data_IF_855869373721
#
_entry.id   IF_855869373721
#
_cell.length_a   1.000
_cell.length_b   1.000
_cell.length_c   1.000
_cell.angle_alpha   90.00
_cell.angle_beta   90.00
_cell.angle_gamma   90.00
#
_symmetry.space_group_name_H-M   'P 1'
#
loop_
_entity.id
_entity.type
_entity.pdbx_description
1 polymer ?
#
# COMPACT_ATOMS: atom_id res chain seq x y z
N UNK A 1 -16.78 -26.70 3.04
CA UNK A 1 -16.22 -26.19 1.40
C UNK A 1 -15.67 -24.97 1.54
N UNK A 2 -14.61 -25.64 1.06
CA UNK A 2 -13.09 -25.19 1.13
C UNK A 2 -13.28 -24.00 -0.16
N UNK A 3 -13.76 -23.08 0.18
CA UNK A 3 -13.79 -21.65 -1.38
C UNK A 3 -12.80 -21.69 -1.85
N UNK A 4 -11.68 -22.07 -2.93
CA UNK A 4 -10.47 -20.99 -3.43
C UNK A 4 -10.38 -19.81 -3.33
N UNK A 5 -9.87 -18.99 -2.39
CA UNK A 5 -9.62 -18.02 -2.95
C UNK A 5 -8.74 -17.32 -3.72
N UNK A 6 -8.93 -16.54 -4.45
CA UNK A 6 -7.85 -16.59 -5.76
C UNK A 6 -6.73 -15.80 -5.43
N UNK A 7 -5.65 -16.50 -5.54
CA UNK A 7 -4.42 -15.81 -5.13
C UNK A 7 -3.93 -14.74 -5.81
N UNK A 8 -4.59 -13.17 -5.01
CA UNK A 8 -4.12 -12.40 -5.47
C UNK A 8 -2.50 -11.84 -5.38
N UNK A 9 -1.74 -12.28 -6.37
CA UNK A 9 -0.53 -12.25 -6.56
C UNK A 9 -0.23 -11.02 -6.88
N UNK A 10 -0.38 -9.52 -5.90
CA UNK A 10 0.16 -8.73 -5.73
C UNK A 10 0.72 -8.02 -5.12
N UNK A 11 2.32 -8.48 -5.54
CA UNK A 11 3.35 -8.26 -5.25
C UNK A 11 4.34 -7.25 -5.45
N UNK A 12 3.81 -5.45 -6.14
CA UNK A 12 4.69 -4.74 -6.37
C UNK A 12 5.46 -4.48 -5.38
N UNK A 13 6.90 -3.84 -6.02
CA UNK A 13 8.06 -3.20 -5.52
C UNK A 13 7.28 -1.94 -4.11
N UNK A 14 7.70 -2.36 -3.19
CA UNK A 14 7.25 -1.55 -2.14
C UNK A 14 7.48 -0.10 -2.68
N UNK A 15 6.58 0.70 -3.04
CA UNK A 15 6.52 2.24 -3.79
C UNK A 15 7.46 3.26 -2.81
N UNK A 16 8.13 3.92 -2.96
CA UNK A 16 9.16 5.15 -1.61
C UNK A 16 8.17 5.86 -1.18
N UNK A 17 6.46 6.29 -0.97
CA UNK A 17 5.63 6.31 -0.32
C UNK A 17 5.44 5.69 0.56
N UNK A 18 5.03 4.56 0.34
CA UNK A 18 4.84 3.58 1.20
C UNK A 18 6.15 3.52 2.58
N UNK A 19 7.04 3.79 2.15
CA UNK A 19 8.25 3.52 2.97
C UNK A 19 7.99 5.25 3.62
N UNK A 20 8.42 6.16 3.09
CA UNK A 20 7.75 7.75 3.48
C UNK A 20 6.74 7.65 4.74
N UNK A 21 5.61 7.14 4.41
CA UNK A 21 4.61 7.25 5.24
C UNK A 21 4.61 5.94 6.56
N UNK A 22 5.33 5.45 6.60
CA UNK A 22 5.98 4.42 7.97
C UNK A 22 5.77 5.40 9.20
N UNK A 23 6.43 6.22 9.08
CA UNK A 23 6.25 6.97 10.50
C UNK A 23 4.51 7.52 10.95
N UNK A 24 3.77 7.76 9.90
CA UNK A 24 2.57 8.06 10.25
C UNK A 24 1.67 7.03 10.70
N UNK A 25 2.28 5.85 10.12
CA UNK A 25 1.54 4.64 10.48
C UNK A 25 1.49 4.19 11.93
N UNK A 26 2.85 3.93 12.29
CA UNK A 26 3.30 4.58 13.63
C UNK A 26 2.36 5.25 14.71
N UNK A 27 2.54 6.51 14.66
CA UNK A 27 1.56 6.91 15.19
C UNK A 27 0.28 7.11 15.20
N UNK A 28 -0.61 6.57 14.38
CA UNK A 28 -1.77 5.90 14.16
C UNK A 28 -1.92 4.94 15.01
N UNK A 29 -1.13 3.51 15.23
CA UNK A 29 -1.18 2.56 15.55
C UNK A 29 -1.39 2.85 17.19
N UNK A 30 0.03 3.63 17.70
CA UNK A 30 0.07 4.15 18.43
C UNK A 30 -1.14 4.67 19.45
N UNK A 31 -1.99 5.83 18.58
CA UNK A 31 -2.73 6.50 19.02
C UNK A 31 -3.88 5.42 19.40
N UNK A 32 -4.25 4.36 18.61
CA UNK A 32 -5.45 3.42 18.56
C UNK A 32 -5.24 2.78 20.05
N UNK A 33 -3.60 2.00 20.15
CA UNK A 33 -3.27 1.11 21.17
C UNK A 33 -3.73 2.57 22.52
N UNK A 34 -3.04 3.92 22.62
CA UNK A 34 -3.36 4.24 24.15
C UNK A 34 -5.05 4.58 24.04
N UNK A 35 -5.84 4.78 23.29
CA UNK A 35 -7.53 4.56 23.10
C UNK A 35 -7.90 3.32 23.17
N UNK A 36 -7.40 2.33 23.04
CA UNK A 36 -7.76 0.65 23.64
C UNK A 36 -7.84 0.72 25.19
N UNK A 37 -6.51 0.80 25.61
CA UNK A 37 -6.12 1.03 27.13
C UNK A 37 -6.76 1.85 27.91
N UNK A 38 -7.67 2.91 27.30
CA UNK A 38 -8.38 4.35 27.95
C UNK A 38 -9.79 3.28 27.79
N UNK A 39 -10.38 2.75 27.16
CA UNK A 39 -11.39 1.83 26.90
C UNK A 39 -11.46 1.51 27.87
N UNK A 40 -10.48 0.24 27.89
CA UNK A 40 -10.37 -1.14 29.10
C UNK A 40 -10.72 -0.43 30.23
N UNK A 41 -9.32 0.48 30.65
CA UNK A 41 -9.44 0.34 32.44
C UNK A 41 -10.10 1.69 32.52
N UNK A 42 -10.55 2.92 32.20
CA UNK A 42 -11.41 4.09 32.41
C UNK A 42 -13.51 3.69 32.05
N UNK A 43 -13.68 2.87 30.87
CA UNK A 43 -14.55 2.61 30.54
C UNK A 43 -15.50 1.17 31.28
N UNK A 44 -14.25 0.28 31.62
CA UNK A 44 -14.49 -0.97 31.59
C UNK A 44 -15.24 -1.73 30.38
N UNK A 45 -15.14 -1.31 29.03
CA UNK A 45 -15.78 -1.80 27.82
C UNK A 45 -14.50 -2.90 27.25
N UNK A 46 -14.64 -4.03 28.05
CA UNK A 46 -13.68 -5.29 27.44
C UNK A 46 -13.80 -5.62 26.45
N UNK A 47 -15.11 -5.45 25.61
CA UNK A 47 -15.23 -5.92 24.00
C UNK A 47 -15.11 -5.04 22.92
N UNK A 48 -15.26 -3.95 22.84
CA UNK A 48 -14.65 -3.27 21.70
C UNK A 48 -12.81 -2.74 21.48
N UNK A 49 -12.48 -2.57 23.65
CA UNK A 49 -10.98 -2.11 23.79
C UNK A 49 -10.75 -3.34 23.32
N UNK A 50 -11.00 -4.18 23.51
CA UNK A 50 -10.39 -5.55 22.93
C UNK A 50 -10.28 -5.58 21.29
N UNK A 51 -10.94 -5.50 20.99
CA UNK A 51 -11.13 -5.64 19.51
C UNK A 51 -9.87 -4.74 18.47
N UNK A 52 -10.25 -3.57 19.27
CA UNK A 52 -9.28 -2.03 19.05
C UNK A 52 -7.84 -2.74 19.16
N UNK A 53 -7.78 -3.87 20.50
CA UNK A 53 -6.45 -4.00 20.91
C UNK A 53 -5.79 -4.88 19.86
N UNK A 54 -6.52 -6.16 19.35
CA UNK A 54 -6.20 -6.80 18.28
C UNK A 54 -5.74 -6.53 16.34
N UNK A 55 -6.65 -5.27 16.11
CA UNK A 55 -6.67 -4.45 14.99
C UNK A 55 -5.00 -3.76 15.18
N UNK A 56 -4.94 -3.43 16.59
CA UNK A 56 -3.82 -2.78 16.59
C UNK A 56 -2.38 -3.50 16.47
N UNK A 57 -2.57 -4.96 17.45
CA UNK A 57 -1.49 -5.52 17.18
C UNK A 57 -1.09 -6.28 15.71
N UNK A 58 -2.23 -6.17 15.14
CA UNK A 58 -1.91 -6.98 13.62
C UNK A 58 -1.64 -5.73 13.04
N UNK A 59 -1.62 -4.38 12.81
CA UNK A 59 -1.24 -3.24 12.44
C UNK A 59 0.15 -2.97 12.93
N UNK A 60 0.76 -3.56 13.94
CA UNK A 60 2.46 -3.52 14.83
C UNK A 60 2.90 -4.63 13.92
N UNK A 61 2.22 -5.80 13.58
CA UNK A 61 3.05 -7.04 12.64
C UNK A 61 2.95 -6.31 11.79
N UNK A 62 1.90 -5.53 10.67
CA UNK A 62 2.34 -5.00 9.54
C UNK A 62 3.58 -3.93 9.45
N UNK A 63 3.65 -4.12 10.40
CA UNK A 63 4.72 -2.11 10.36
C UNK A 63 6.14 -3.01 10.77
N UNK A 64 6.08 -3.95 11.14
CA UNK A 64 7.75 -4.67 11.93
C UNK A 64 8.36 -5.31 11.40
N UNK A 65 7.72 -5.97 9.88
CA UNK A 65 8.20 -6.52 8.73
C UNK A 65 9.34 -5.38 8.39
N UNK A 66 10.36 -5.75 7.42
CA UNK A 66 10.71 -4.63 6.38
C UNK A 66 10.22 -4.45 5.30
N UNK A 67 9.69 -5.64 4.69
CA UNK A 67 8.89 -5.54 3.42
C UNK A 67 7.61 -5.21 3.84
N UNK A 68 6.93 -4.30 3.66
CA UNK A 68 5.60 -3.76 4.20
C UNK A 68 4.52 -4.71 2.71
N UNK A 69 4.01 -5.76 3.17
CA UNK A 69 2.95 -6.33 2.32
C UNK A 69 1.65 -6.05 2.18
N UNK A 70 1.94 -6.07 0.54
CA UNK A 70 1.06 -4.89 0.64
C UNK A 70 -0.56 -5.56 1.07
N UNK A 71 -0.80 -6.59 0.76
CA UNK A 71 -2.01 -7.62 1.23
C UNK A 71 -2.38 -6.95 1.86
N UNK A 72 -1.20 -7.35 3.49
CA UNK A 72 -1.68 -7.03 4.46
C UNK A 72 -1.98 -5.92 5.10
N UNK A 73 -1.40 -4.88 4.49
CA UNK A 73 -1.76 -3.32 4.82
C UNK A 73 -3.26 -2.85 4.16
N UNK A 74 -3.38 -3.87 3.10
CA UNK A 74 -4.59 -3.52 2.81
C UNK A 74 -5.81 -4.32 3.55
N UNK A 75 -5.42 -5.14 4.23
CA UNK A 75 -6.32 -6.01 5.06
C UNK A 75 -6.73 -5.35 6.10
N UNK A 76 -5.70 -4.90 6.62
CA UNK A 76 -5.39 -3.99 7.66
C UNK A 76 -5.99 -3.12 7.83
N UNK A 77 -5.92 -1.91 6.71
CA UNK A 77 -7.11 -0.67 6.45
C UNK A 77 -8.41 -0.99 5.89
N UNK A 78 -8.49 -2.16 5.56
CA UNK A 78 -9.62 -2.62 5.82
C UNK A 78 -11.09 -3.02 6.90
N UNK A 79 -10.25 -3.37 7.66
CA UNK A 79 -10.33 -3.93 9.09
C UNK A 79 -10.74 -2.33 9.94
N UNK A 80 -9.47 -1.28 9.82
CA UNK A 80 -9.63 -0.19 10.65
C UNK A 80 -10.89 0.50 9.87
N UNK A 81 -10.95 0.90 8.85
CA UNK A 81 -12.54 0.90 7.96
C UNK A 81 -13.87 0.39 8.77
N UNK A 82 -13.98 -0.57 8.42
CA UNK A 82 -15.29 -1.39 9.03
C UNK A 82 -15.13 -1.10 10.46
N UNK A 83 -14.59 -1.52 11.56
CA UNK A 83 -14.35 -0.92 13.03
C UNK A 83 -14.68 0.78 13.37
N UNK A 84 -13.72 1.12 12.29
CA UNK A 84 -14.12 2.88 12.90
C UNK A 84 -15.71 3.30 12.22
N UNK A 85 -16.37 2.89 11.77
CA UNK A 85 -17.63 3.09 11.20
C UNK A 85 -18.31 2.72 12.33
N UNK A 86 -18.15 0.96 12.94
CA UNK A 86 -19.10 0.36 13.95
C UNK A 86 -19.02 1.24 15.42
N UNK A 87 -18.02 1.79 15.28
CA UNK A 87 -17.25 2.80 16.50
C UNK A 87 -17.78 4.20 16.52
N UNK A 88 -17.96 4.83 15.13
CA UNK A 88 -18.53 6.26 14.98
C UNK A 88 -20.33 5.58 15.49
N UNK A 89 -20.73 4.49 15.28
CA UNK A 89 -21.97 4.43 15.14
C UNK A 89 -22.68 4.32 17.13
N UNK A 90 -21.49 3.45 17.67
CA UNK A 90 -21.44 3.53 19.26
C UNK A 90 -20.78 4.68 19.71
N UNK A 91 -20.16 6.03 19.54
CA UNK A 91 -20.08 7.17 19.77
C UNK A 91 -21.42 7.99 19.85
N UNK A 92 -22.05 8.24 18.60
CA UNK A 92 -23.18 8.66 18.22
C UNK A 92 -24.18 8.04 19.39
N UNK A 93 -24.53 6.65 19.48
CA UNK A 93 -25.64 6.43 20.25
C UNK A 93 -25.28 6.74 21.85
N UNK A 94 -24.12 7.11 22.21
CA UNK A 94 -23.42 7.31 23.25
C UNK A 94 -23.67 9.18 23.44
N UNK A 95 -23.14 9.44 22.56
CA UNK A 95 -23.38 11.45 22.34
C UNK A 95 -25.56 11.73 22.26
N UNK A 96 -26.10 10.81 21.66
CA UNK A 96 -27.27 10.93 22.15
C UNK A 96 -27.95 10.63 23.41
N UNK A 97 -27.72 9.82 24.22
CA UNK A 97 -27.82 9.07 25.40
C UNK A 97 -27.35 10.06 26.97
N UNK A 98 -26.22 11.16 26.07
CA UNK A 98 -25.84 11.90 27.40
C UNK A 98 -26.69 12.73 27.63
N UNK A 99 -27.26 13.11 28.80
CA UNK A 99 -28.09 14.38 29.09
C UNK A 99 -26.99 15.45 29.23
N UNK A 100 -25.97 15.40 29.15
CA UNK A 100 -24.72 16.46 29.53
C UNK A 100 -24.12 16.97 27.88
N UNK A 101 -23.98 17.77 27.27
CA UNK A 101 -23.26 18.43 25.97
C UNK A 101 -21.83 17.50 26.40
N UNK A 102 -20.90 17.13 25.28
CA UNK A 102 -19.87 16.58 24.74
C UNK A 102 -18.41 17.48 25.61
N UNK A 103 -18.49 18.74 25.68
CA UNK A 103 -17.55 19.81 26.15
C UNK A 103 -18.44 20.24 27.22
N UNK A 104 -18.39 20.51 28.49
CA UNK A 104 -18.85 21.24 29.16
C UNK A 104 -17.30 22.18 29.94
N UNK A 105 -17.45 23.39 30.25
CA UNK A 105 -16.48 24.09 30.56
C UNK A 105 -16.56 24.80 32.27
N UNK A 106 -18.16 24.27 32.41
CA UNK A 106 -18.72 24.45 33.81
C UNK A 106 -18.52 23.71 35.52
N UNK A 107 -17.80 22.23 35.17
CA UNK A 107 -17.46 21.72 35.85
C UNK A 107 -15.87 21.78 36.37
N UNK A 108 -15.77 21.43 37.86
CA UNK A 108 -14.68 22.07 38.72
C UNK A 108 -13.25 21.00 37.87
N UNK A 109 -13.79 20.47 37.15
CA UNK A 109 -12.42 19.09 36.46
C UNK A 109 -12.56 19.08 34.69
N UNK A 110 -13.12 20.49 33.94
CA UNK A 110 -13.61 20.17 32.84
C UNK A 110 -12.18 19.90 31.74
N UNK A 111 -10.99 19.79 32.68
CA UNK A 111 -9.61 19.82 31.69
C UNK A 111 -9.65 17.92 31.47
N UNK A 112 -10.16 17.07 32.62
CA UNK A 112 -10.03 15.75 32.62
C UNK A 112 -11.13 14.96 32.08
N UNK A 113 -12.49 16.02 31.83
CA UNK A 113 -13.57 15.74 31.35
C UNK A 113 -13.81 15.83 29.97
N UNK A 114 -13.00 17.15 29.51
CA UNK A 114 -12.97 17.04 27.50
C UNK A 114 -11.91 16.24 27.10
N UNK A 115 -10.57 15.83 28.29
CA UNK A 115 -9.95 15.12 27.62
C UNK A 115 -10.51 13.75 27.22
N UNK A 116 -10.74 13.31 28.06
CA UNK A 116 -11.45 11.99 27.90
C UNK A 116 -13.00 11.71 26.91
N UNK A 117 -13.70 12.84 26.64
CA UNK A 117 -14.33 13.01 25.76
C UNK A 117 -13.51 12.87 24.18
N UNK A 118 -12.42 13.81 24.42
CA UNK A 118 -11.45 13.87 23.34
C UNK A 118 -11.46 12.49 22.33
N UNK A 119 -10.53 11.86 23.66
CA UNK A 119 -9.76 10.12 23.23
C UNK A 119 -10.62 9.49 23.19
N UNK A 120 -12.06 9.18 23.58
CA UNK A 120 -12.96 8.74 23.04
C UNK A 120 -13.34 8.70 21.55
N UNK A 121 -13.45 10.14 21.04
CA UNK A 121 -13.71 10.55 19.32
C UNK A 121 -11.94 10.31 18.82
N UNK A 122 -11.09 10.50 19.52
CA UNK A 122 -10.46 10.25 19.07
C UNK A 122 -9.84 8.73 18.30
N UNK A 123 -9.93 7.96 18.79
CA UNK A 123 -10.07 6.50 18.68
C UNK A 123 -10.76 6.10 17.31
N UNK A 124 -11.68 6.54 16.79
CA UNK A 124 -12.96 6.34 15.80
C UNK A 124 -12.30 7.20 14.39
N UNK A 125 -11.76 8.75 14.85
CA UNK A 125 -10.66 9.36 13.73
C UNK A 125 -9.50 8.74 13.71
N UNK A 126 -8.84 8.26 14.57
CA UNK A 126 -7.56 7.62 14.10
C UNK A 126 -7.58 6.43 13.03
N UNK A 127 -8.58 5.55 13.43
CA UNK A 127 -8.56 4.62 12.48
C UNK A 127 -9.37 4.73 11.19
N UNK A 128 -10.28 5.77 11.01
CA UNK A 128 -10.36 6.29 9.46
C UNK A 128 -9.50 6.94 8.97
N UNK A 129 -8.69 8.08 10.13
CA UNK A 129 -7.19 8.22 9.17
C UNK A 129 -6.69 7.33 8.57
N UNK A 130 -6.50 6.08 9.50
CA UNK A 130 -5.58 4.89 9.07
C UNK A 130 -6.18 4.63 7.88
N UNK A 131 -7.26 3.96 7.27
CA UNK A 131 -7.83 3.34 6.52
C UNK A 131 -7.78 4.39 4.88
N UNK A 132 -7.97 6.17 5.71
CA UNK A 132 -7.72 6.59 4.38
C UNK A 132 -6.07 6.36 4.46
N UNK A 133 -5.54 6.77 4.66
CA UNK A 133 -3.77 6.79 4.49
C UNK A 133 -3.33 4.91 3.94
N UNK A 134 -4.02 3.96 4.09
CA UNK A 134 -3.95 2.59 3.43
C UNK A 134 -4.34 3.10 2.02
N UNK A 135 -5.29 3.59 1.65
CA UNK A 135 -6.36 4.12 0.52
C UNK A 135 -5.27 4.50 -0.27
N UNK A 136 -4.57 5.96 0.08
CA UNK A 136 -3.72 6.68 -0.52
C UNK A 136 -2.49 6.14 -0.94
N UNK A 137 -1.64 4.99 -0.54
CA UNK A 137 -0.71 3.96 -0.79
C UNK A 137 -0.89 3.00 -1.73
N UNK A 138 -2.19 2.70 -1.16
CA UNK A 138 -2.95 1.59 -2.60
C UNK A 138 -2.90 2.80 -3.63
N UNK A 139 -3.32 3.85 -3.96
CA UNK A 139 -3.72 4.27 -4.86
C UNK A 139 -2.27 4.76 -5.59
N UNK A 140 -1.19 4.96 -4.88
CA UNK A 140 -0.09 5.33 -5.76
C UNK A 140 0.63 4.12 -6.02
N UNK A 141 0.53 2.93 -5.64
CA UNK A 141 0.97 1.42 -5.46
C UNK A 141 0.51 1.53 -6.94
N UNK A 142 -1.02 1.11 -7.21
CA UNK A 142 -1.92 1.11 -8.30
C UNK A 142 -1.23 1.83 -9.27
N UNK A 143 -1.22 3.52 -9.37
CA UNK A 143 -0.94 4.23 -10.28
C UNK A 143 0.62 4.36 -11.29
N UNK A 144 1.36 3.90 -9.95
CA UNK A 144 2.93 2.85 -10.41
C UNK A 144 2.87 1.94 -11.44
N UNK A 145 1.89 1.04 -10.46
CA UNK A 145 1.93 -0.09 -12.00
C UNK A 145 1.19 -0.27 -12.76
N UNK A 146 0.44 0.69 -13.09
CA UNK A 146 -0.65 1.05 -14.69
C UNK A 146 0.84 1.44 -15.55
N UNK A 147 1.65 2.45 -14.79
CA UNK A 147 2.91 3.35 -15.59
C UNK A 147 3.77 2.06 -16.45
N UNK A 148 3.96 1.33 -15.17
CA UNK A 148 4.97 0.25 -15.58
C UNK A 148 4.46 -0.72 -16.48
N UNK A 149 3.49 -0.83 -16.83
CA UNK A 149 2.07 -2.03 -17.57
C UNK A 149 2.54 -1.08 -19.13
N UNK A 150 2.44 0.05 -19.15
CA UNK A 150 1.99 0.46 -20.45
C UNK A 150 3.49 0.99 -20.99
N UNK A 151 4.73 1.28 -19.84
CA UNK A 151 6.25 0.97 -20.68
C UNK A 151 6.07 -0.08 -21.02
N UNK A 152 5.78 -1.21 -20.66
CA UNK A 152 6.36 -2.91 -21.76
C UNK A 152 5.94 -3.18 -22.69
N UNK A 153 4.19 -2.58 -22.77
CA UNK A 153 3.49 -3.24 -23.54
C UNK A 153 3.78 -1.86 -25.13
N UNK A 154 4.06 -0.44 -24.93
CA UNK A 154 4.45 0.13 -25.65
C UNK A 154 6.24 -0.25 -26.01
N UNK A 155 6.87 -0.90 -25.46
CA UNK A 155 8.32 -1.28 -25.99
C UNK A 155 8.09 -2.80 -26.25
N UNK A 156 6.78 -3.72 -26.22
CA UNK A 156 7.06 -5.05 -26.69
C UNK A 156 6.57 -4.57 -27.71
N UNK A 157 5.23 -3.60 -28.01
CA UNK A 157 4.74 -3.47 -29.66
C UNK A 157 5.88 -2.61 -30.13
N UNK A 158 6.63 -1.60 -29.83
CA UNK A 158 7.45 -1.31 -31.00
C UNK A 158 8.71 -2.35 -31.71
N UNK A 159 9.11 -3.41 -30.48
CA UNK A 159 9.64 -4.51 -31.27
C UNK A 159 8.79 -5.87 -31.54
N UNK A 160 7.54 -5.79 -31.37
CA UNK A 160 6.96 -6.68 -32.41
C UNK A 160 6.52 -6.05 -33.91
N UNK A 161 6.68 -4.69 -34.16
CA UNK A 161 6.55 -3.84 -35.30
C UNK A 161 7.35 -4.29 -36.99
N UNK A 162 7.53 -5.44 -36.50
CA UNK A 162 8.60 -6.09 -38.09
C UNK A 162 8.85 -7.54 -38.04
N UNK A 163 8.03 -8.15 -36.74
CA UNK A 163 8.00 -9.36 -37.03
C UNK A 163 6.82 -10.09 -37.97
N UNK A 164 6.97 -9.95 -39.91
CA UNK A 164 6.03 -10.01 -40.16
C UNK A 164 5.59 -11.53 -40.24
N UNK A 165 4.02 -11.75 -39.68
CA UNK A 165 3.58 -12.90 -39.42
C UNK A 165 3.81 -13.71 -41.28
N UNK A 166 4.73 -14.55 -40.66
CA UNK A 166 5.05 -15.64 -41.87
C UNK A 166 3.99 -16.28 -41.69
N UNK A 167 3.09 -15.91 -42.00
CA UNK A 167 1.63 -17.41 -42.81
C UNK A 167 2.19 -17.42 -43.31
N UNK A 168 2.53 -19.46 -42.97
CA UNK A 168 2.82 -20.93 -43.64
C UNK A 168 1.08 -20.79 -43.79
N UNK A 169 1.05 -20.01 -44.78
CA UNK A 169 0.43 -20.47 -46.36
C UNK A 169 0.09 -20.23 -47.67
N UNK A 170 0.46 -20.89 -48.17
CA UNK A 170 0.81 -21.20 -49.68
C UNK A 170 -0.11 -20.41 -50.94
N UNK A 171 0.10 -19.47 -51.91
CA UNK A 171 0.20 -18.73 -52.46
C UNK A 171 1.37 -18.27 -53.20
N UNK A 172 1.86 -18.57 -54.50
CA UNK A 172 2.58 -17.83 -55.33
C UNK A 172 1.62 -17.13 -56.02
N UNK A 173 1.85 -15.87 -55.93
CA UNK A 173 1.12 -14.69 -56.86
C UNK A 173 2.06 -13.22 -57.10
N UNK A 174 2.96 -13.52 -58.20
CA UNK A 174 3.55 -12.79 -58.97
C UNK A 174 2.94 -11.68 -59.01
N UNK A 175 3.42 -10.41 -58.70
CA UNK A 175 2.65 -9.14 -59.20
C UNK A 175 3.64 -7.37 -58.46
N UNK A 176 4.12 -7.02 -58.95
CA UNK A 176 5.09 -5.50 -59.06
C UNK A 176 4.30 -5.00 -58.04
N UNK A 177 4.47 -4.34 -57.46
CA UNK A 177 4.72 -2.58 -57.25
C UNK A 177 5.75 -1.61 -56.14
N UNK A 178 6.90 -1.18 -56.73
CA UNK A 178 7.88 -0.29 -55.82
C UNK A 178 7.40 0.77 -54.77
N UNK A 179 7.44 1.30 -53.44
CA UNK A 179 6.85 1.90 -53.24
C UNK A 179 7.66 2.34 -52.02
N UNK A 180 8.04 3.97 -52.17
CA UNK A 180 9.39 3.88 -51.47
C UNK A 180 9.20 4.18 -49.68
N UNK A 181 10.13 2.69 -49.33
CA UNK A 181 10.37 2.99 -47.64
C UNK A 181 11.70 3.84 -47.29
N UNK A 182 11.06 4.58 -46.38
CA UNK A 182 11.74 5.68 -45.34
C UNK A 182 12.66 4.76 -44.58
N UNK A 183 13.78 5.34 -45.30
CA UNK A 183 15.20 4.92 -44.37
C UNK A 183 15.20 5.38 -43.03
N UNK A 184 14.35 4.72 -42.13
CA UNK A 184 14.69 5.50 -40.72
C UNK A 184 15.97 4.38 -39.76
N UNK A 185 16.55 5.35 -39.62
CA UNK A 185 17.69 4.61 -39.18
C UNK A 185 18.09 3.38 -38.06
N UNK A 186 19.04 2.74 -38.31
CA UNK A 186 18.83 0.98 -38.13
C UNK A 186 19.36 1.69 -36.37
N UNK A 187 18.86 0.94 -35.47
CA UNK A 187 18.87 1.13 -34.04
C UNK A 187 20.07 0.14 -33.75
N UNK A 188 21.25 0.53 -33.25
CA UNK A 188 22.52 -0.81 -33.16
C UNK A 188 22.61 -0.64 -31.54
N UNK A 189 21.73 -1.83 -31.34
CA UNK A 189 21.95 -2.23 -29.82
C UNK A 189 23.49 -2.38 -29.36
N UNK A 190 23.69 -1.78 -28.14
CA UNK A 190 25.09 -1.96 -27.28
C UNK A 190 25.85 -3.10 -28.19
N UNK A 191 26.87 -2.49 -28.78
CA UNK A 191 28.23 -2.76 -28.86
C UNK A 191 28.83 -2.06 -27.89
N UNK A 192 29.04 -2.54 -26.71
CA UNK A 192 29.19 -2.26 -25.68
C UNK A 192 30.43 -3.35 -24.85
N UNK A 193 31.76 -3.69 -25.03
CA UNK A 193 32.34 -4.73 -24.33
C UNK A 193 31.92 -4.84 -22.92
N UNK A 194 30.98 -5.82 -22.99
CA UNK A 194 30.31 -6.50 -21.57
C UNK A 194 31.55 -6.33 -20.71
N UNK A 195 31.73 -5.83 -19.86
CA UNK A 195 32.41 -5.52 -18.24
C UNK A 195 31.93 -6.35 -17.35
N UNK A 196 32.51 -8.10 -17.13
CA UNK A 196 31.68 -8.77 -15.87
C UNK A 196 32.45 -8.33 -15.11
N UNK A 197 31.36 -8.35 -13.76
CA UNK A 197 31.55 -7.56 -12.35
C UNK A 197 31.72 -9.66 -12.14
N UNK A 198 33.10 -9.67 -12.02
CA UNK A 198 33.70 -10.81 -11.21
C UNK A 198 35.48 -11.27 -12.16
N UNK A 199 35.98 -10.10 -12.67
CA UNK A 199 37.39 -10.64 -12.70
C UNK A 199 37.97 -10.16 -11.43
N UNK A 200 38.17 -11.21 -10.62
CA UNK A 200 39.09 -11.73 -9.84
C UNK A 200 40.84 -11.03 -10.11
N UNK A 201 41.16 -9.89 -9.64
CA UNK A 201 42.53 -9.57 -9.88
C UNK A 201 42.99 -10.58 -8.86
N UNK A 202 43.61 -11.54 -9.36
CA UNK A 202 44.77 -12.58 -8.91
C UNK A 202 46.15 -11.75 -8.82
N UNK A 203 46.51 -10.74 -7.64
CA UNK A 203 47.54 -10.16 -7.94
C UNK A 203 48.61 -11.11 -7.35
N UNK A 204 49.35 -12.15 -8.11
CA UNK A 204 50.57 -12.54 -8.45
C UNK A 204 51.31 -11.51 -7.87
N UNK A 205 52.31 -11.89 -6.96
CA UNK A 205 53.70 -12.02 -6.97
C UNK A 205 54.61 -10.66 -6.59
N UNK A 206 55.25 -10.69 -5.77
CA UNK A 206 56.92 -10.70 -5.33
C UNK A 206 57.30 -9.49 -6.25
N UNK A 207 58.18 -8.35 -5.57
CA UNK A 207 59.51 -8.03 -5.87
C UNK A 207 60.13 -7.43 -4.41
N UNK A 208 61.20 -7.98 -3.93
CA UNK A 208 62.32 -7.80 -3.05
C UNK A 208 61.86 -7.55 -1.55
#
# INVERSE_FOLDING_TARGET
MVVPMPSIQVTPVPTDYALKSRNWFWAFSATIFVCSMVQIFMFLNIIPGFMMLIICGVGFYTLREKSIDMNCLMTWGMICLVNGVFDTVFLIDRAVKMDRPLFSFQVEKAFLYNTIHFLILAGPTAELCSAYLVYKVYKDATDESFMVDNYHSRQRGAAAGNVASASYGAGETTGLTSGASQSGSTFTPFVGKGNTLGGTQSNDENSA
#
